data_IF_820565709456
#
_entry.id   IF_820565709456
#
_cell.length_a   1.000
_cell.length_b   1.000
_cell.length_c   1.000
_cell.angle_alpha   90.00
_cell.angle_beta   90.00
_cell.angle_gamma   90.00
#
_symmetry.space_group_name_H-M   'P 1'
#
loop_
_entity.id
_entity.type
_entity.pdbx_description
1 polymer ?
#
# COMPACT_ATOMS: atom_id res chain seq x y z
N UNK A 1 -1.60 15.70 -19.87
CA UNK A 1 -1.46 15.31 -21.08
C UNK A 1 0.40 15.17 -21.89
N UNK A 2 0.37 16.68 -21.84
CA UNK A 2 1.77 16.89 -22.87
C UNK A 2 3.22 16.34 -21.71
N UNK A 3 2.92 15.73 -20.52
CA UNK A 3 4.33 15.27 -20.01
C UNK A 3 3.88 13.56 -20.58
N UNK A 4 2.90 12.97 -20.67
CA UNK A 4 2.67 11.90 -21.39
C UNK A 4 3.06 11.27 -22.77
N UNK A 5 2.34 12.46 -23.40
CA UNK A 5 2.67 12.47 -24.95
C UNK A 5 4.86 12.60 -25.01
N UNK A 6 5.36 13.31 -24.05
CA UNK A 6 6.54 12.85 -24.42
C UNK A 6 7.44 12.03 -23.12
N UNK A 7 6.83 11.39 -22.65
CA UNK A 7 6.89 9.72 -21.98
C UNK A 7 6.97 9.04 -23.27
N UNK A 8 5.39 8.80 -24.09
CA UNK A 8 5.11 8.03 -25.32
C UNK A 8 6.21 8.59 -26.37
N UNK A 9 7.05 10.00 -26.51
CA UNK A 9 7.84 9.92 -27.29
C UNK A 9 9.48 9.37 -27.07
N UNK A 10 9.70 9.06 -25.91
CA UNK A 10 11.13 8.28 -25.21
C UNK A 10 10.55 6.76 -25.43
N UNK A 11 9.33 6.43 -25.12
CA UNK A 11 8.83 4.82 -25.27
C UNK A 11 9.22 4.74 -26.48
N UNK A 12 8.56 5.14 -27.52
CA UNK A 12 7.77 4.75 -28.84
C UNK A 12 8.85 5.39 -29.83
N UNK A 13 9.83 6.46 -29.75
CA UNK A 13 10.81 6.98 -30.70
C UNK A 13 12.07 6.44 -30.25
N UNK A 14 12.33 6.91 -28.80
CA UNK A 14 13.85 6.41 -28.35
C UNK A 14 14.29 5.32 -28.13
N UNK A 15 13.05 4.88 -27.98
CA UNK A 15 13.08 2.92 -27.83
C UNK A 15 13.51 3.04 -25.58
N UNK A 16 13.33 3.62 -25.37
CA UNK A 16 13.33 3.61 -23.78
C UNK A 16 12.52 3.27 -23.14
N UNK A 17 12.68 2.22 -21.93
CA UNK A 17 11.76 2.20 -20.54
C UNK A 17 11.57 3.74 -19.83
N UNK A 18 10.58 4.06 -19.37
CA UNK A 18 10.31 5.18 -18.73
C UNK A 18 9.65 5.16 -17.68
N UNK A 19 9.97 6.07 -16.80
CA UNK A 19 8.93 5.85 -15.31
C UNK A 19 8.49 7.17 -15.57
N UNK A 20 7.20 7.48 -14.88
CA UNK A 20 6.28 8.11 -15.00
C UNK A 20 5.53 8.79 -13.60
N UNK A 21 5.68 9.83 -13.14
CA UNK A 21 5.58 10.54 -11.61
C UNK A 21 4.41 11.39 -11.81
N UNK A 22 3.39 11.02 -11.62
CA UNK A 22 2.08 12.26 -11.27
C UNK A 22 1.27 12.33 -10.04
N UNK A 23 1.80 13.31 -9.84
CA UNK A 23 1.23 13.97 -8.64
C UNK A 23 0.23 15.29 -8.73
N UNK A 24 -0.70 15.28 -8.36
CA UNK A 24 -1.67 14.13 -8.48
C UNK A 24 -2.49 13.74 -9.67
N UNK A 25 -3.54 12.84 -9.89
CA UNK A 25 -4.11 12.64 -11.08
C UNK A 25 -5.10 13.34 -10.51
N UNK A 26 -5.56 13.61 -9.64
CA UNK A 26 -6.88 14.14 -8.91
C UNK A 26 -7.53 15.58 -9.98
N UNK A 27 -5.90 16.49 -9.99
CA UNK A 27 -5.33 17.85 -10.69
C UNK A 27 -6.48 17.27 -12.23
N UNK A 28 -6.18 16.88 -12.54
CA UNK A 28 -6.59 16.37 -14.15
C UNK A 28 -7.75 16.02 -14.08
N UNK A 29 -8.76 15.65 -13.00
CA UNK A 29 -10.08 15.53 -12.49
C UNK A 29 -10.94 16.42 -12.92
N UNK A 30 -9.88 17.46 -11.92
CA UNK A 30 -10.60 18.71 -11.39
C UNK A 30 -10.64 19.73 -12.58
N UNK A 31 -9.54 19.73 -13.77
CA UNK A 31 -9.29 20.52 -14.77
C UNK A 31 -10.69 19.98 -15.66
N UNK A 32 -10.99 19.02 -16.09
CA UNK A 32 -12.17 18.33 -16.66
C UNK A 32 -13.19 18.89 -15.68
N UNK A 33 -13.54 19.32 -14.83
CA UNK A 33 -14.92 19.55 -14.67
C UNK A 33 -14.90 21.04 -15.01
N UNK A 34 -13.83 21.93 -14.67
CA UNK A 34 -13.69 22.98 -14.89
C UNK A 34 -14.35 23.49 -16.53
N UNK A 35 -13.60 22.80 -17.56
CA UNK A 35 -13.90 22.70 -18.67
C UNK A 35 -15.03 22.13 -18.60
N UNK A 36 -15.75 21.37 -18.53
CA UNK A 36 -17.33 20.59 -18.87
C UNK A 36 -18.10 21.87 -18.18
N UNK A 37 -17.91 22.42 -17.46
CA UNK A 37 -19.06 23.71 -16.50
C UNK A 37 -18.81 24.77 -17.39
N UNK A 38 -17.67 25.18 -18.08
CA UNK A 38 -17.48 25.94 -19.04
C UNK A 38 -18.46 25.88 -20.34
N UNK A 39 -18.51 24.78 -20.84
CA UNK A 39 -19.10 24.17 -22.16
C UNK A 39 -20.41 23.97 -21.72
N UNK A 40 -20.59 24.14 -20.39
CA UNK A 40 -22.39 24.60 -20.19
C UNK A 40 -22.97 23.33 -20.02
N UNK A 41 -22.10 21.62 -19.87
CA UNK A 41 -22.41 20.45 -19.57
C UNK A 41 -23.18 19.76 -18.40
N UNK A 42 -24.56 19.29 -18.11
CA UNK A 42 -24.79 19.10 -17.04
C UNK A 42 -23.72 17.99 -16.29
N UNK A 43 -23.94 18.44 -14.97
CA UNK A 43 -22.95 17.82 -14.11
C UNK A 43 -23.39 16.25 -13.96
N UNK A 44 -22.67 15.53 -13.56
CA UNK A 44 -22.67 14.08 -12.93
C UNK A 44 -22.84 14.18 -11.60
N UNK A 45 -22.96 12.87 -10.88
CA UNK A 45 -22.45 12.36 -9.40
C UNK A 45 -21.57 13.37 -9.03
N UNK A 46 -22.01 13.80 -7.91
CA UNK A 46 -21.02 14.49 -6.73
C UNK A 46 -20.40 16.10 -7.53
N UNK A 47 -21.05 16.42 -8.92
CA UNK A 47 -20.73 17.19 -9.51
C UNK A 47 -19.56 16.96 -10.57
N UNK A 48 -19.26 16.35 -11.14
CA UNK A 48 -17.96 15.79 -11.62
C UNK A 48 -18.69 16.08 -13.24
N UNK A 49 -17.47 15.85 -14.22
CA UNK A 49 -18.18 15.86 -15.75
C UNK A 49 -18.78 14.51 -15.89
N UNK A 50 -19.94 14.42 -16.82
CA UNK A 50 -20.61 13.52 -17.20
C UNK A 50 -19.68 12.43 -17.99
N UNK A 51 -18.29 12.98 -18.84
CA UNK A 51 -17.26 11.90 -19.53
C UNK A 51 -15.78 12.11 -18.59
N UNK A 52 -16.67 11.84 -17.60
CA UNK A 52 -15.06 11.38 -16.43
C UNK A 52 -14.10 10.12 -16.57
N UNK A 53 -15.09 9.09 -17.05
CA UNK A 53 -14.49 7.80 -17.20
C UNK A 53 -13.73 7.92 -18.54
N UNK A 54 -14.37 8.29 -19.75
CA UNK A 54 -13.79 8.62 -20.72
C UNK A 54 -12.39 9.24 -20.96
N UNK A 55 -12.29 10.85 -20.13
CA UNK A 55 -11.01 11.46 -20.17
C UNK A 55 -10.24 10.67 -19.32
N UNK A 56 -10.20 10.20 -18.35
CA UNK A 56 -9.76 9.26 -17.66
C UNK A 56 -9.20 7.97 -18.14
N UNK A 57 -10.00 7.19 -18.90
CA UNK A 57 -9.61 6.36 -19.88
C UNK A 57 -8.71 6.50 -20.95
N UNK A 58 -8.63 7.60 -21.57
CA UNK A 58 -8.02 8.06 -22.80
C UNK A 58 -6.21 8.72 -22.41
N UNK A 59 -6.95 9.13 -20.97
CA UNK A 59 -4.97 9.26 -20.12
C UNK A 59 -4.06 7.66 -19.82
N UNK A 60 -5.08 7.03 -19.04
CA UNK A 60 -4.43 5.51 -18.67
C UNK A 60 -3.95 4.73 -19.60
N UNK A 61 -4.73 4.27 -20.43
CA UNK A 61 -4.55 3.79 -21.32
C UNK A 61 -3.55 3.91 -22.23
N UNK A 62 -3.40 5.03 -22.26
CA UNK A 62 -1.74 5.91 -22.88
C UNK A 62 -0.29 5.37 -21.91
N UNK A 63 -0.83 4.87 -20.63
CA UNK A 63 0.37 4.39 -19.69
C UNK A 63 0.43 2.96 -20.17
N UNK A 64 1.44 2.29 -20.70
CA UNK A 64 1.02 0.63 -21.23
C UNK A 64 2.70 0.52 -22.02
N UNK A 65 2.95 -0.85 -22.22
CA UNK A 65 4.05 -1.16 -22.85
C UNK A 65 3.42 -1.15 -24.75
N UNK A 66 4.51 -1.09 -24.99
CA UNK A 66 4.53 -1.44 -26.54
C UNK A 66 5.62 -1.96 -26.93
N UNK A 67 5.88 -2.36 -28.18
CA UNK A 67 6.89 -3.34 -29.00
C UNK A 67 8.23 -3.00 -28.09
N UNK A 68 8.19 -3.63 -27.01
CA UNK A 68 9.82 -3.96 -26.22
C UNK A 68 10.10 -2.63 -25.63
N UNK A 69 9.38 -1.71 -24.71
CA UNK A 69 9.59 -0.57 -24.46
C UNK A 69 8.09 -0.27 -23.49
N UNK A 70 8.25 0.39 -22.28
CA UNK A 70 7.71 0.31 -21.27
C UNK A 70 7.16 1.97 -20.58
N UNK A 71 5.85 2.44 -20.31
CA UNK A 71 5.61 3.55 -19.51
C UNK A 71 5.19 2.37 -17.97
N UNK A 72 6.10 3.23 -17.27
CA UNK A 72 5.76 2.24 -15.83
C UNK A 72 5.13 4.05 -14.92
N UNK A 73 4.04 3.99 -14.35
CA UNK A 73 3.78 5.23 -13.54
C UNK A 73 3.37 4.95 -11.88
N UNK A 74 3.97 6.22 -11.08
CA UNK A 74 3.51 6.26 -10.37
C UNK A 74 2.84 7.23 -10.05
N UNK A 75 1.64 6.95 -8.76
CA UNK A 75 0.59 8.11 -9.55
C UNK A 75 0.12 8.31 -7.92
N UNK A 76 0.32 9.63 -7.46
CA UNK A 76 -0.44 10.20 -6.09
C UNK A 76 -2.40 10.55 -6.43
N UNK A 77 -2.67 10.09 -5.75
CA UNK A 77 -3.91 9.77 -5.83
C UNK A 77 -4.86 10.71 -4.60
N UNK A 78 -5.14 11.65 -4.68
CA UNK A 78 -5.97 12.53 -3.58
C UNK A 78 -7.70 11.33 -3.50
N UNK A 79 -8.47 11.15 -2.69
CA UNK A 79 -9.17 10.54 -1.99
C UNK A 79 -10.30 11.70 -1.36
N UNK A 80 -10.72 12.00 -1.63
CA UNK A 80 -12.09 13.39 -0.59
C UNK A 80 -11.99 12.70 0.29
N UNK A 81 -12.51 13.25 1.64
CA UNK A 81 -12.89 12.90 2.22
C UNK A 81 -12.33 11.41 2.96
N UNK A 82 -11.75 10.59 2.31
CA UNK A 82 -11.25 9.70 2.58
C UNK A 82 -12.42 8.32 2.36
N UNK A 83 -13.27 9.15 1.22
CA UNK A 83 -14.39 8.42 0.03
C UNK A 83 -13.78 7.60 -0.74
N UNK A 84 -13.73 6.47 -0.50
CA UNK A 84 -13.03 5.50 -1.93
C UNK A 84 -13.94 5.47 -3.09
N UNK A 85 -15.32 5.46 -2.72
CA UNK A 85 -16.43 5.67 -3.47
C UNK A 85 -16.54 6.41 -4.19
N UNK A 86 -15.80 8.09 -3.88
CA UNK A 86 -16.01 8.74 -4.91
C UNK A 86 -15.24 8.89 -6.66
N UNK A 87 -16.52 9.33 -7.43
CA UNK A 87 -16.60 8.97 -8.80
C UNK A 87 -14.74 8.98 -9.27
N UNK A 88 -14.24 10.06 -8.63
CA UNK A 88 -12.62 10.66 -9.48
C UNK A 88 -11.67 9.44 -8.84
N UNK A 89 -11.63 9.42 -7.53
CA UNK A 89 -10.82 7.96 -7.09
C UNK A 89 -11.42 6.44 -7.55
N UNK A 90 -12.77 6.19 -7.64
CA UNK A 90 -13.28 5.09 -8.01
C UNK A 90 -12.82 4.79 -10.02
N UNK A 91 -12.94 5.84 -10.08
CA UNK A 91 -12.41 5.22 -11.96
C UNK A 91 -10.90 5.93 -12.27
N UNK A 92 -10.29 5.87 -10.97
CA UNK A 92 -8.99 6.21 -11.00
C UNK A 92 -8.33 4.68 -10.90
N UNK A 93 -9.00 4.02 -9.68
CA UNK A 93 -8.01 2.91 -9.47
C UNK A 93 -8.47 1.86 -10.39
N UNK A 94 -9.61 1.72 -11.23
CA UNK A 94 -10.21 0.92 -12.34
C UNK A 94 -8.94 0.57 -12.94
N UNK A 95 -8.19 1.39 -13.36
CA UNK A 95 -7.00 1.10 -14.22
C UNK A 95 -6.45 0.65 -13.85
N UNK A 96 -5.61 1.01 -12.52
CA UNK A 96 -4.33 0.77 -11.57
C UNK A 96 -4.23 -0.74 -11.85
N UNK A 97 -2.60 -1.33 -12.19
CA UNK A 97 -2.34 -2.66 -11.92
C UNK A 97 -1.77 -3.20 -10.16
N UNK A 98 -1.61 -1.86 -9.40
CA UNK A 98 -1.25 -1.62 -8.09
C UNK A 98 -1.49 -0.54 -7.50
N UNK A 99 -2.37 -0.96 -6.07
CA UNK A 99 -2.49 0.57 -5.29
C UNK A 99 -2.18 -0.29 -4.20
N UNK A 100 -1.78 1.39 -3.29
CA UNK A 100 -0.55 1.35 -1.86
C UNK A 100 -1.69 2.05 -1.23
N UNK A 101 -2.97 2.14 -0.58
CA UNK A 101 -3.89 2.55 0.31
C UNK A 101 -2.66 3.02 1.98
N UNK A 102 -3.20 4.47 2.24
CA UNK A 102 -2.69 5.07 3.20
C UNK A 102 -4.21 5.35 4.38
N UNK A 103 -4.13 4.42 5.40
CA UNK A 103 -5.23 4.28 6.37
C UNK A 103 -4.67 5.59 7.81
N UNK A 104 -5.58 6.55 7.92
CA UNK A 104 -5.72 7.58 9.11
C UNK A 104 -5.23 6.70 10.45
N UNK A 105 -6.48 5.49 10.40
CA UNK A 105 -6.53 4.71 11.30
C UNK A 105 -5.06 3.73 11.84
N UNK A 106 -4.25 3.56 11.15
CA UNK A 106 -2.99 2.92 11.00
C UNK A 106 -1.99 4.12 11.53
N UNK A 107 -1.75 5.08 11.05
CA UNK A 107 -1.35 6.38 10.83
C UNK A 107 -1.88 6.56 13.17
N UNK A 108 -2.63 6.88 13.34
CA UNK A 108 -2.97 6.77 14.40
C UNK A 108 -2.62 5.87 15.61
N UNK A 109 -2.56 4.96 15.18
CA UNK A 109 -1.52 3.94 16.56
C UNK A 109 0.25 3.93 16.24
N UNK A 110 0.74 5.40 15.33
CA UNK A 110 1.83 5.76 15.47
C UNK A 110 2.56 4.60 14.46
N UNK A 111 2.31 3.72 13.53
CA UNK A 111 2.33 2.91 12.89
C UNK A 111 3.37 3.92 11.08
N UNK A 112 4.33 3.96 11.11
CA UNK A 112 4.73 4.62 10.30
C UNK A 112 5.07 3.45 8.84
N UNK A 113 5.39 3.66 7.36
CA UNK A 113 4.32 4.09 6.79
C UNK A 113 2.89 3.69 7.05
N UNK A 114 1.81 4.75 7.05
CA UNK A 114 0.39 4.19 7.41
C UNK A 114 -0.34 2.89 6.27
N UNK A 115 0.34 2.42 5.52
CA UNK A 115 0.10 1.50 4.00
C UNK A 115 -1.09 0.45 4.87
N UNK A 116 -2.21 0.10 4.49
CA UNK A 116 -3.45 -0.41 4.78
C UNK A 116 -2.90 -2.04 4.12
N UNK A 117 -2.14 -2.88 4.95
CA UNK A 117 -2.22 -4.10 3.54
C UNK A 117 -3.71 -4.79 3.57
N UNK A 118 -4.59 -4.74 3.85
CA UNK A 118 -5.83 -5.42 3.92
C UNK A 118 -6.20 -4.91 2.53
N UNK A 119 -6.42 -3.78 1.99
CA UNK A 119 -7.00 -2.95 1.36
C UNK A 119 -6.25 -2.48 0.17
N UNK A 120 -4.87 -2.20 0.27
CA UNK A 120 -3.49 -2.46 -0.87
C UNK A 120 -3.51 -3.98 -1.80
N UNK A 121 -3.55 -3.49 -3.18
CA UNK A 121 -3.66 -4.52 -3.98
C UNK A 121 -2.79 -4.52 -4.98
N UNK A 122 -2.23 -5.51 -5.16
CA UNK A 122 -1.14 -6.08 -6.77
C UNK A 122 -1.79 -7.58 -7.77
N UNK A 123 -1.85 -6.68 -9.15
CA UNK A 123 -1.93 -7.75 -9.94
C UNK A 123 -1.19 -8.76 -9.98
N UNK A 124 0.29 -8.19 -9.76
CA UNK A 124 1.28 -9.24 -10.12
C UNK A 124 1.20 -10.20 -8.38
N UNK A 125 0.64 -9.75 -7.06
CA UNK A 125 0.52 -11.08 -6.60
C UNK A 125 -0.67 -12.17 -6.70
N UNK A 126 0.40 -13.13 -7.73
CA UNK A 126 -0.17 -13.86 -8.56
C UNK A 126 1.03 -15.31 -8.83
N UNK A 127 0.24 -16.69 -8.30
CA UNK A 127 1.23 -17.64 -8.41
C UNK A 127 2.41 -17.56 -9.78
N UNK A 128 1.47 -17.02 -11.00
CA UNK A 128 1.94 -17.30 -12.16
C UNK A 128 3.27 -16.02 -12.51
N UNK A 129 3.89 -14.87 -11.08
CA UNK A 129 4.37 -13.83 -11.46
C UNK A 129 5.41 -13.91 -10.76
N UNK A 130 4.79 -14.69 -9.35
CA UNK A 130 6.02 -14.55 -8.45
C UNK A 130 6.05 -15.84 -7.84
N UNK A 131 7.30 -15.81 -6.53
CA UNK A 131 7.75 -17.65 -6.77
C UNK A 131 6.36 -17.76 -5.64
N UNK A 132 6.41 -19.24 -5.24
CA UNK A 132 5.53 -20.21 -3.97
C UNK A 132 5.47 -19.63 -3.32
N UNK A 133 6.87 -19.41 -2.32
CA UNK A 133 7.15 -18.83 -1.32
C UNK A 133 6.21 -17.63 -0.73
N UNK A 134 6.75 -16.83 -1.53
CA UNK A 134 6.06 -15.29 -1.74
C UNK A 134 4.72 -15.23 -1.85
N UNK A 135 3.74 -15.61 -2.60
CA UNK A 135 2.54 -15.40 -2.03
C UNK A 135 2.03 -16.27 -1.42
N UNK A 136 2.64 -17.60 -1.19
CA UNK A 136 2.09 -18.23 0.52
C UNK A 136 2.16 -17.66 1.51
N UNK A 137 3.42 -16.99 1.84
CA UNK A 137 3.50 -15.98 2.73
C UNK A 137 2.71 -14.53 3.07
N UNK A 138 2.72 -13.70 1.93
CA UNK A 138 1.75 -12.82 1.51
C UNK A 138 0.29 -12.76 1.93
N UNK A 139 -0.49 -14.09 1.66
CA UNK A 139 -1.65 -14.86 1.85
C UNK A 139 -1.78 -15.15 3.60
N UNK A 140 -0.58 -15.53 3.94
CA UNK A 140 -1.18 -16.06 5.35
C UNK A 140 -0.82 -15.05 6.32
N UNK A 141 0.04 -13.70 6.08
CA UNK A 141 0.05 -12.55 6.67
C UNK A 141 -1.31 -12.04 6.97
N UNK A 142 -1.44 -11.63 5.49
CA UNK A 142 -3.13 -10.91 4.87
C UNK A 142 -3.86 -11.63 5.93
N UNK A 143 -4.09 -13.19 5.84
CA UNK A 143 -5.01 -14.08 6.61
C UNK A 143 -5.03 -13.75 7.91
N UNK A 144 -4.16 -13.51 8.92
CA UNK A 144 -3.67 -13.45 10.31
C UNK A 144 -4.01 -11.84 10.48
N UNK A 145 -3.77 -11.02 9.69
CA UNK A 145 -4.51 -9.72 9.73
C UNK A 145 -5.83 -9.40 9.69
N UNK A 146 -6.33 -9.74 8.70
CA UNK A 146 -8.00 -10.01 8.57
C UNK A 146 -8.51 -11.10 9.91
N UNK A 147 -8.18 -11.81 10.38
CA UNK A 147 -8.80 -12.92 11.31
C UNK A 147 -8.66 -11.40 12.81
N UNK A 148 -7.45 -11.04 13.13
CA UNK A 148 -7.07 -10.07 14.05
C UNK A 148 -8.43 -8.87 14.23
N UNK A 149 -8.56 -8.41 12.56
CA UNK A 149 -9.83 -7.63 12.39
C UNK A 149 -11.08 -7.57 13.06
N UNK A 150 -11.61 -8.61 12.60
CA UNK A 150 -12.31 -9.62 12.86
C UNK A 150 -12.71 -9.95 13.99
N UNK A 151 -11.54 -10.15 15.20
CA UNK A 151 -11.63 -10.29 16.39
C UNK A 151 -11.32 -8.94 17.27
N UNK A 152 -11.37 -8.10 17.03
CA UNK A 152 -11.06 -6.89 17.17
C UNK A 152 -12.46 -5.95 18.10
N UNK A 153 -13.77 -6.79 17.13
CA UNK A 153 -14.71 -6.23 17.61
C UNK A 153 -14.99 -7.01 19.01
N UNK A 154 -14.81 -8.27 18.85
CA UNK A 154 -15.41 -9.01 19.89
C UNK A 154 -14.67 -8.59 21.11
N UNK A 155 -12.92 -8.18 20.88
CA UNK A 155 -12.13 -7.50 22.00
C UNK A 155 -13.07 -6.43 22.54
N UNK A 156 -13.42 -5.80 21.49
CA UNK A 156 -14.16 -4.34 22.56
C UNK A 156 -14.69 -4.48 23.42
N UNK A 157 -15.89 -5.77 22.87
CA UNK A 157 -16.92 -5.56 23.63
C UNK A 157 -16.53 -6.75 25.25
N UNK A 158 -15.93 -7.90 24.61
CA UNK A 158 -16.00 -8.90 26.05
C UNK A 158 -14.38 -8.86 26.33
N UNK A 159 -13.77 -8.23 26.10
CA UNK A 159 -11.99 -8.76 26.24
C UNK A 159 -10.80 -9.70 25.40
N UNK A 160 -10.01 -9.59 25.46
CA UNK A 160 -9.05 -10.22 25.25
C UNK A 160 -9.47 -11.82 25.59
N UNK A 161 -9.87 -12.05 27.58
CA UNK A 161 -9.69 -12.96 28.54
C UNK A 161 -10.82 -13.93 27.72
N UNK A 162 -12.06 -13.68 26.82
CA UNK A 162 -12.98 -14.23 26.94
C UNK A 162 -12.63 -14.81 25.02
N UNK A 163 -11.50 -14.79 24.50
CA UNK A 163 -10.97 -15.44 23.33
C UNK A 163 -10.80 -16.59 22.99
N UNK A 164 -10.65 -17.98 22.61
CA UNK A 164 -9.84 -19.19 22.74
C UNK A 164 -8.52 -18.72 22.62
N UNK A 165 -8.03 -19.80 23.13
CA UNK A 165 -6.13 -19.89 22.94
C UNK A 165 -6.17 -19.35 21.94
N UNK A 166 -6.38 -20.30 20.46
CA UNK A 166 -6.02 -20.09 19.35
C UNK A 166 -6.16 -18.76 18.90
N UNK A 167 -7.22 -18.02 18.89
CA UNK A 167 -7.26 -16.52 18.92
C UNK A 167 -6.66 -15.75 19.52
N UNK A 168 -6.00 -16.11 20.64
CA UNK A 168 -4.99 -15.35 21.17
C UNK A 168 -3.53 -15.65 20.48
N UNK A 169 -3.41 -16.18 20.48
CA UNK A 169 -1.94 -17.28 19.87
C UNK A 169 -2.39 -15.67 18.19
N UNK A 170 -2.91 -15.99 17.45
CA UNK A 170 -3.28 -15.36 16.26
C UNK A 170 -3.69 -13.69 16.30
N UNK A 171 -4.23 -13.24 17.84
CA UNK A 171 -4.77 -11.71 17.93
C UNK A 171 -2.46 -11.24 18.49
N UNK A 172 -2.28 -12.29 18.90
CA UNK A 172 -0.52 -11.78 19.42
C UNK A 172 0.31 -11.57 18.21
N UNK A 173 0.27 -12.55 17.49
CA UNK A 173 1.23 -12.39 16.25
C UNK A 173 0.87 -11.52 15.44
N UNK A 174 -0.69 -11.60 14.86
CA UNK A 174 -1.01 -10.01 14.32
C UNK A 174 -0.69 -8.86 14.72
N UNK A 175 -0.54 -8.25 16.55
CA UNK A 175 0.49 -7.58 16.15
C UNK A 175 1.88 -7.05 16.32
N UNK A 176 2.33 -8.37 16.61
CA UNK A 176 3.84 -8.50 16.05
C UNK A 176 4.41 -7.71 15.09
N UNK A 177 3.29 -9.16 13.96
CA UNK A 177 3.17 -8.55 12.45
C UNK A 177 2.74 -7.16 12.20
N UNK A 178 1.97 -6.33 12.80
CA UNK A 178 1.41 -4.44 12.60
C UNK A 178 2.11 -3.74 12.71
N UNK A 179 3.58 -4.35 14.00
CA UNK A 179 4.94 -3.35 14.33
C UNK A 179 5.69 -3.94 13.45
N UNK A 180 5.87 -4.92 12.76
CA UNK A 180 7.28 -5.06 11.71
C UNK A 180 6.72 -4.74 10.90
N UNK A 181 5.74 -4.31 10.60
CA UNK A 181 5.26 -3.71 9.05
C UNK A 181 5.64 -2.03 9.03
N UNK A 182 5.73 -1.63 10.11
CA UNK A 182 6.11 -0.12 10.51
C UNK A 182 7.53 -0.07 10.11
N UNK A 183 8.25 0.56 9.33
CA UNK A 183 9.56 0.58 8.78
C UNK A 183 10.47 2.03 9.24
N UNK A 184 11.79 1.91 9.65
CA UNK A 184 12.39 3.24 9.54
C UNK A 184 12.86 3.67 8.31
N UNK A 185 12.31 4.73 7.43
CA UNK A 185 13.03 5.34 6.28
C UNK A 185 13.86 6.04 6.41
N UNK A 186 14.97 6.46 5.17
CA UNK A 186 15.88 7.24 5.16
C UNK A 186 14.93 9.21 5.65
N UNK A 187 14.08 8.68 4.43
CA UNK A 187 13.06 9.96 4.73
C UNK A 187 12.97 10.51 5.90
N UNK A 188 12.51 9.65 6.80
CA UNK A 188 12.20 9.91 8.49
C UNK A 188 13.05 10.18 8.99
N UNK A 189 14.87 10.03 8.93
CA UNK A 189 15.52 10.54 10.11
C UNK A 189 15.37 11.46 10.40
N UNK A 190 15.03 12.69 9.94
CA UNK A 190 15.00 14.05 10.22
C UNK A 190 14.18 13.78 11.42
N UNK A 191 12.74 13.59 11.48
CA UNK A 191 11.74 13.54 12.52
C UNK A 191 11.77 12.44 13.65
N UNK A 192 12.31 11.01 13.07
CA UNK A 192 12.46 9.97 14.22
C UNK A 192 13.90 9.97 14.82
N UNK A 193 14.95 10.24 14.29
CA UNK A 193 16.40 10.34 14.86
C UNK A 193 16.39 9.09 14.33
N UNK A 194 16.29 7.87 14.00
CA UNK A 194 16.40 6.40 13.31
C UNK A 194 16.99 6.54 12.11
N UNK A 195 17.89 5.76 12.00
CA UNK A 195 18.82 5.84 10.39
C UNK A 195 18.17 4.41 9.52
N UNK A 196 17.50 5.35 8.57
CA UNK A 196 16.71 4.07 7.66
C UNK A 196 17.62 2.76 7.43
N UNK A 197 16.95 1.84 6.73
CA UNK A 197 17.46 0.76 6.39
C UNK A 197 16.54 0.07 4.81
N UNK A 198 17.78 -0.53 4.45
CA UNK A 198 17.21 -1.09 3.38
C UNK A 198 16.90 -2.94 3.35
N UNK A 199 16.36 -3.33 3.15
CA UNK A 199 15.36 -4.77 3.64
C UNK A 199 15.37 -5.36 2.21
N UNK A 200 16.33 -5.98 1.58
CA UNK A 200 16.35 -7.09 0.17
C UNK A 200 14.40 -8.12 0.64
N UNK A 201 14.17 -8.03 -0.71
CA UNK A 201 12.81 -8.43 -0.75
C UNK A 201 12.88 -9.98 -0.30
N UNK A 202 13.54 -11.18 -0.53
CA UNK A 202 14.12 -12.21 0.14
C UNK A 202 13.97 -12.03 1.54
N UNK A 203 14.58 -11.19 1.99
CA UNK A 203 14.55 -11.46 3.54
C UNK A 203 13.32 -10.95 4.19
N UNK A 204 12.77 -9.98 3.44
CA UNK A 204 11.22 -9.33 3.38
C UNK A 204 10.12 -10.85 3.98
N UNK A 205 10.40 -11.50 2.72
CA UNK A 205 9.36 -12.89 3.12
C UNK A 205 9.99 -14.02 3.72
N UNK A 206 11.10 -14.31 4.05
CA UNK A 206 11.51 -14.54 5.31
C UNK A 206 11.21 -14.38 6.45
N UNK A 207 11.31 -13.04 6.46
CA UNK A 207 10.95 -12.68 8.10
C UNK A 207 9.35 -12.49 8.40
N UNK A 208 8.28 -12.40 7.10
CA UNK A 208 7.35 -12.42 7.25
C UNK A 208 6.52 -14.00 7.63
N UNK A 209 7.79 -14.81 6.70
CA UNK A 209 7.19 -16.22 7.41
C UNK A 209 7.31 -16.99 8.58
N UNK A 210 8.62 -16.06 8.75
CA UNK A 210 8.86 -16.95 10.55
C UNK A 210 7.81 -16.25 11.39
N UNK A 211 7.69 -14.80 11.50
CA UNK A 211 6.76 -14.52 12.22
C UNK A 211 5.09 -14.98 11.87
N UNK A 212 4.37 -15.68 10.84
CA UNK A 212 3.34 -15.86 10.85
C UNK A 212 3.55 -17.39 11.46
N UNK A 213 4.56 -18.27 11.32
CA UNK A 213 4.55 -19.66 11.51
C UNK A 213 5.32 -19.61 13.23
N UNK A 214 5.21 -18.35 13.73
CA UNK A 214 5.01 -18.30 15.10
C UNK A 214 6.41 -18.46 15.85
N UNK A 215 7.52 -18.53 14.96
CA UNK A 215 9.04 -18.95 15.52
C UNK A 215 9.40 -17.50 16.74
N UNK A 216 8.90 -16.12 16.22
CA UNK A 216 9.26 -15.05 16.78
C UNK A 216 8.32 -15.09 18.67
N UNK A 217 7.38 -15.72 18.65
CA UNK A 217 6.17 -15.72 19.44
C UNK A 217 6.28 -15.38 21.23
N UNK A 218 7.18 -15.87 21.46
CA UNK A 218 8.21 -15.50 22.74
C UNK A 218 8.92 -14.15 22.96
N UNK A 219 9.00 -13.58 21.63
CA UNK A 219 9.92 -12.12 22.15
C UNK A 219 8.07 -10.80 21.82
N UNK A 220 8.65 -9.77 22.83
CA UNK A 220 7.76 -8.54 23.12
C UNK A 220 7.43 -8.05 21.56
N UNK A 221 6.23 -7.86 21.58
CA UNK A 221 5.53 -6.87 20.76
C UNK A 221 6.74 -5.91 19.83
N UNK A 222 6.72 -4.76 21.17
CA UNK A 222 7.58 -3.67 20.99
C UNK A 222 9.31 -4.07 20.36
N UNK A 223 9.73 -4.77 20.40
CA UNK A 223 11.03 -5.42 19.43
C UNK A 223 10.65 -5.42 18.09
N UNK A 224 9.46 -5.33 17.78
CA UNK A 224 8.97 -5.24 16.32
C UNK A 224 9.00 -4.14 16.05
N UNK A 225 8.71 -3.30 16.63
CA UNK A 225 8.79 -1.78 16.21
C UNK A 225 9.70 -0.72 15.35
N UNK A 226 9.56 -0.12 14.61
CA UNK A 226 10.40 0.77 13.65
C UNK A 226 11.73 0.03 13.39
N UNK A 227 12.09 -1.79 13.14
CA UNK A 227 12.88 -2.35 12.34
C UNK A 227 12.89 -2.11 10.90
N UNK A 228 14.33 -2.45 10.23
CA UNK A 228 14.04 -2.86 8.81
C UNK A 228 13.75 -4.33 9.11
N UNK A 229 15.04 -5.01 9.59
CA UNK A 229 14.52 -6.80 9.26
C UNK A 229 15.16 -7.55 10.83
N UNK A 230 15.01 -8.87 10.37
CA UNK A 230 15.06 -9.43 11.85
C UNK A 230 16.07 -9.75 12.69
N UNK A 231 17.19 -8.86 11.91
CA UNK A 231 18.44 -8.68 12.51
C UNK A 231 18.26 -7.41 13.44
N UNK A 232 17.60 -6.50 13.41
CA UNK A 232 17.32 -5.53 14.10
C UNK A 232 16.33 -5.86 15.26
N UNK A 233 15.58 -6.85 15.02
CA UNK A 233 14.76 -7.39 16.64
C UNK A 233 16.03 -8.04 17.47
N UNK A 234 16.24 -8.33 16.93
CA UNK A 234 17.41 -9.54 17.80
C UNK A 234 18.69 -8.53 18.37
N UNK A 235 18.67 -7.13 17.66
CA UNK A 235 19.97 -6.61 18.35
C UNK A 235 19.22 -5.47 19.42
N UNK A 236 17.78 -5.31 19.51
CA UNK A 236 16.59 -4.37 20.27
C UNK A 236 17.10 -5.31 21.18
N UNK A 237 16.80 -6.62 21.29
CA UNK A 237 16.85 -7.64 22.71
C UNK A 237 17.80 -7.73 23.20
N UNK A 238 19.14 -7.82 22.20
CA UNK A 238 20.50 -8.14 23.10
C UNK A 238 20.94 -6.96 23.64
N UNK A 239 20.20 -5.72 23.50
CA UNK A 239 20.26 -4.36 24.18
C UNK A 239 19.83 -4.48 25.48
N UNK A 240 18.22 -4.99 25.32
CA UNK A 240 17.13 -4.81 27.03
C UNK A 240 18.22 -5.87 27.44
N UNK A 241 19.17 -6.77 27.64
CA UNK A 241 19.89 -7.77 28.79
C UNK A 241 20.90 -7.09 29.32
N UNK A 242 21.40 -5.90 28.70
CA UNK A 242 22.60 -5.55 29.32
C UNK A 242 22.36 -3.62 30.23
#
# INVERSE_FOLDING_TARGET
>A
LSALTMAEYFRDVQKQDVLLFIDNIFRFTQAGSEVSTLLGRMPSAVGYQPNLADEMGILQERITSTRGHSITSLQAIYVPADDYTDPAPATTFAHLDATTELSRDIASQGLYPAVDPLTSTSRILDPRYITKDHYETATLVKSILQKNKELQEIIAILGVEELSEEDKITVSRARRIQRFLSQNTFVAKVFTGIDGSFVPLSETIEAFEALADGKYDHIPEQAFFMCGGLADVERKIGRAHV
#
